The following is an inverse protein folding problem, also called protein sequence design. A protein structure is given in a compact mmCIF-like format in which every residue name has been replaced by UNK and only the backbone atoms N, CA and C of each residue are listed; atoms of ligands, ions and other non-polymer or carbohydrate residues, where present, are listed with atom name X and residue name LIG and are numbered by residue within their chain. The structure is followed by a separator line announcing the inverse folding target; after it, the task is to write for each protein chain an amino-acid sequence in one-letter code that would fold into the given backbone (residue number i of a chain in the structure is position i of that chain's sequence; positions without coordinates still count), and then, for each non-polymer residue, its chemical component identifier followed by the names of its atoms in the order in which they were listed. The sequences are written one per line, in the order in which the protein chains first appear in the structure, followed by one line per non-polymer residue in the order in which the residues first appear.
data_IF_292294545688
#
_entry.id   IF_292294545688
#
_cell.length_a   1.000
_cell.length_b   1.000
_cell.length_c   1.000
_cell.angle_alpha   90.00
_cell.angle_beta   90.00
_cell.angle_gamma   90.00
#
_symmetry.space_group_name_H-M   'P 1'
#
loop_
_entity.id
_entity.type
_entity.pdbx_description
1 polymer ?
#
# COMPACT_ATOMS: atom_id res chain seq x y z
N UNK A 1 -10.87 3.51 11.55
CA UNK A 1 -9.95 4.47 12.53
C UNK A 1 -8.62 4.44 12.71
N UNK A 2 -8.06 5.25 11.93
CA UNK A 2 -6.38 5.79 11.79
C UNK A 2 -5.98 6.02 12.97
N UNK A 3 -4.89 5.25 13.45
CA UNK A 3 -4.27 6.22 14.83
C UNK A 3 -2.85 6.16 14.95
N UNK A 4 -2.44 7.09 15.16
CA UNK A 4 -0.81 7.26 15.76
C UNK A 4 -0.35 7.46 17.10
N UNK A 5 0.71 6.41 17.89
CA UNK A 5 1.10 6.71 19.00
C UNK A 5 1.92 8.18 18.68
N UNK A 6 2.83 8.31 19.65
CA UNK A 6 3.39 9.45 19.52
C UNK A 6 4.15 9.71 21.00
N UNK A 7 5.51 9.45 21.29
CA UNK A 7 6.08 9.84 22.37
C UNK A 7 6.68 10.64 22.27
N UNK A 8 7.10 11.19 24.09
CA UNK A 8 7.40 12.55 24.15
C UNK A 8 8.67 12.93 23.52
N UNK A 9 9.70 11.77 23.17
CA UNK A 9 11.10 11.92 21.92
C UNK A 9 10.78 12.10 21.08
N UNK A 10 9.47 11.78 20.19
CA UNK A 10 9.13 12.15 18.83
C UNK A 10 8.76 13.43 18.35
N UNK A 11 9.71 13.82 17.23
CA UNK A 11 9.47 15.02 16.84
C UNK A 11 7.81 15.02 15.81
N UNK A 12 7.15 16.36 16.49
CA UNK A 12 5.76 16.23 15.47
C UNK A 12 5.76 15.79 14.23
N UNK A 13 6.42 16.80 13.38
CA UNK A 13 6.26 16.56 12.09
C UNK A 13 6.49 14.98 11.48
N UNK A 14 7.34 14.12 12.17
CA UNK A 14 7.29 12.71 12.45
C UNK A 14 6.24 11.99 12.14
N UNK A 15 5.99 12.39 13.24
CA UNK A 15 4.24 11.97 13.39
C UNK A 15 3.27 12.51 12.53
N UNK A 16 3.17 13.36 12.16
CA UNK A 16 2.60 14.07 10.94
C UNK A 16 2.64 13.40 9.86
N UNK A 17 4.33 13.17 9.03
CA UNK A 17 4.15 12.20 8.28
C UNK A 17 4.14 10.45 8.09
N UNK A 18 3.86 9.98 9.41
CA UNK A 18 3.33 9.11 9.59
C UNK A 18 2.23 8.76 9.77
N UNK A 19 1.33 9.43 10.19
CA UNK A 19 0.23 9.53 10.21
C UNK A 19 -0.85 9.61 8.70
N UNK A 20 -0.12 10.92 7.87
CA UNK A 20 -0.43 10.87 6.07
C UNK A 20 0.02 9.18 5.35
N UNK A 21 1.25 8.73 5.90
CA UNK A 21 1.65 7.97 5.34
C UNK A 21 0.56 6.36 5.49
N UNK A 22 -0.16 6.31 6.84
CA UNK A 22 -1.32 5.23 7.70
C UNK A 22 -2.43 5.78 6.34
N UNK A 23 -2.62 7.20 6.60
CA UNK A 23 -3.89 7.62 5.48
C UNK A 23 -4.03 7.22 4.10
N UNK A 24 -2.79 7.24 3.64
CA UNK A 24 -2.93 6.87 2.17
C UNK A 24 -2.43 5.13 2.12
N UNK A 25 -2.15 4.80 2.60
CA UNK A 25 -2.21 3.28 3.00
C UNK A 25 -3.26 2.70 2.99
N UNK A 26 -4.48 3.22 4.29
CA UNK A 26 -5.49 2.56 4.53
C UNK A 26 -6.25 3.12 3.52
N UNK A 27 -6.21 4.01 2.20
CA UNK A 27 -6.77 4.19 1.27
C UNK A 27 -8.00 5.42 1.34
N UNK A 28 -7.57 6.21 2.27
CA UNK A 28 -8.42 7.08 2.86
C UNK A 28 -9.07 8.23 1.65
N UNK A 29 -7.94 8.74 1.33
CA UNK A 29 -8.09 9.71 0.15
C UNK A 29 -8.84 9.40 -0.86
N UNK A 30 -8.31 7.97 -1.29
CA UNK A 30 -8.92 7.71 -2.45
C UNK A 30 -10.40 7.06 -2.86
N UNK A 31 -10.66 6.73 -0.97
CA UNK A 31 -12.27 6.58 -0.99
C UNK A 31 -13.07 8.19 -0.87
N UNK A 32 -12.74 9.10 -0.61
CA UNK A 32 -13.27 10.46 -0.55
C UNK A 32 -13.22 10.55 -1.68
N UNK A 33 -12.48 10.75 -3.30
CA UNK A 33 -12.53 10.77 -4.32
C UNK A 33 -13.38 9.88 -4.88
N UNK A 34 -13.47 8.80 -4.29
CA UNK A 34 -15.01 8.44 -4.99
C UNK A 34 -16.12 8.80 -4.60
N UNK A 35 -16.27 8.38 -3.45
CA UNK A 35 -17.55 8.70 -2.76
C UNK A 35 -17.83 10.26 -3.13
N UNK A 36 -17.12 11.40 -4.04
CA UNK A 36 -17.03 12.94 -3.65
C UNK A 36 -18.39 13.36 -5.28
N UNK A 37 -18.83 12.08 -5.62
CA UNK A 37 -19.64 11.86 -6.67
C UNK A 37 -20.46 10.89 -6.96
N UNK A 38 -21.89 10.77 -7.40
CA UNK A 38 -22.65 9.92 -7.46
C UNK A 38 -21.82 8.94 -8.84
N UNK A 39 -21.40 7.52 -8.33
CA UNK A 39 -21.38 7.15 -9.36
C UNK A 39 -22.27 5.75 -10.45
N UNK A 40 -22.61 5.89 -11.12
CA UNK A 40 -23.63 4.52 -11.78
C UNK A 40 -23.48 3.24 -11.33
N UNK A 41 -24.22 2.32 -11.07
CA UNK A 41 -23.49 1.00 -10.92
C UNK A 41 -22.69 0.43 -11.74
N UNK A 42 -23.21 0.98 -13.37
CA UNK A 42 -22.30 -0.08 -14.34
C UNK A 42 -20.86 0.91 -14.46
N UNK A 43 -20.77 2.08 -14.17
CA UNK A 43 -19.93 3.15 -14.23
C UNK A 43 -18.77 1.73 -13.04
N UNK A 44 -18.77 2.09 -11.65
CA UNK A 44 -18.45 0.98 -10.84
C UNK A 44 -17.97 -0.30 -11.20
N UNK A 45 -18.55 -1.21 -11.35
CA UNK A 45 -18.52 -2.74 -12.03
C UNK A 45 -17.03 -2.15 -13.13
N UNK A 46 -17.40 -1.21 -14.21
CA UNK A 46 -16.28 -1.04 -15.14
C UNK A 46 -14.97 -0.52 -14.62
N UNK A 47 -14.89 0.57 -13.57
CA UNK A 47 -13.96 0.82 -12.98
C UNK A 47 -12.73 -0.03 -12.38
N UNK A 48 -13.78 -1.08 -11.38
CA UNK A 48 -13.23 -2.55 -10.51
C UNK A 48 -12.97 -3.77 -11.88
N UNK A 49 -13.59 -3.47 -12.76
CA UNK A 49 -13.01 -4.68 -13.97
C UNK A 49 -11.51 -4.02 -14.46
N UNK A 50 -11.67 -2.76 -14.73
CA UNK A 50 -10.40 -2.26 -15.27
C UNK A 50 -8.58 -1.80 -14.28
N UNK A 51 -9.26 -1.68 -13.17
CA UNK A 51 -8.48 -2.09 -11.63
C UNK A 51 -7.48 -3.61 -11.69
N UNK A 52 -8.54 -4.46 -11.74
CA UNK A 52 -8.01 -5.46 -11.91
C UNK A 52 -7.44 -5.83 -13.04
N UNK A 53 -7.43 -5.71 -14.43
CA UNK A 53 -6.93 -5.67 -15.01
C UNK A 53 -5.21 -5.49 -15.09
N UNK A 54 -5.37 -3.90 -14.64
CA UNK A 54 -4.36 -3.20 -14.35
C UNK A 54 -3.43 -3.74 -13.31
N UNK A 55 -3.93 -4.56 -12.80
CA UNK A 55 -3.14 -5.09 -11.29
C UNK A 55 -2.38 -6.54 -11.73
N UNK A 56 -3.35 -6.94 -12.34
CA UNK A 56 -3.04 -8.21 -13.28
C UNK A 56 -2.14 -7.94 -14.29
N UNK A 57 -1.95 -7.15 -14.93
CA UNK A 57 -0.72 -6.84 -16.24
C UNK A 57 0.53 -6.26 -15.30
N UNK A 58 0.27 -5.54 -14.14
CA UNK A 58 1.87 -5.16 -13.16
C UNK A 58 1.97 -6.59 -12.37
N UNK A 59 1.86 -7.50 -12.31
CA UNK A 59 1.76 -8.51 -11.46
C UNK A 59 2.83 -9.02 -12.45
N UNK A 60 1.73 -9.51 -13.55
CA UNK A 60 2.77 -9.99 -14.64
C UNK A 60 4.02 -9.47 -14.93
N UNK A 61 4.12 -8.48 -15.38
CA UNK A 61 5.27 -7.85 -15.49
C UNK A 61 6.48 -7.45 -14.62
N UNK A 62 5.88 -7.60 -13.07
CA UNK A 62 6.81 -8.09 -12.37
C UNK A 62 7.60 -9.41 -12.33
N UNK A 63 6.68 -10.19 -12.48
CA UNK A 63 7.29 -11.57 -12.72
C UNK A 63 8.31 -11.75 -13.74
N UNK A 64 8.03 -11.34 -15.41
CA UNK A 64 8.90 -11.38 -16.57
C UNK A 64 9.94 -10.55 -16.19
N UNK A 65 10.07 -8.99 -15.59
CA UNK A 65 11.22 -8.51 -14.99
C UNK A 65 12.29 -9.32 -13.89
N UNK A 66 11.76 -10.57 -13.34
CA UNK A 66 12.96 -11.28 -12.47
C UNK A 66 13.16 -10.60 -11.13
N UNK A 67 12.12 -9.19 -10.57
CA UNK A 67 13.03 -8.64 -9.97
C UNK A 67 12.25 -9.38 -8.66
N UNK A 68 12.99 -10.11 -8.05
CA UNK A 68 12.23 -11.07 -6.60
C UNK A 68 11.81 -10.13 -5.73
N UNK A 69 10.82 -9.93 -5.34
CA UNK A 69 10.22 -8.84 -4.48
C UNK A 69 11.29 -8.61 -2.97
N UNK A 70 12.20 -8.62 -2.78
CA UNK A 70 12.75 -8.33 -1.24
C UNK A 70 11.65 -7.82 -0.29
N UNK A 71 10.82 -8.88 0.06
CA UNK A 71 10.19 -8.17 1.53
C UNK A 71 10.31 -7.76 2.08
N UNK A 72 10.70 -6.00 1.65
CA UNK A 72 11.18 -5.24 2.71
C UNK A 72 10.67 -5.71 4.21
N UNK A 73 11.83 -6.16 4.67
CA UNK A 73 12.28 -6.43 6.59
C UNK A 73 11.14 -6.90 7.77
N UNK A 74 11.06 -8.40 7.26
CA UNK A 74 10.97 -9.22 8.53
C UNK A 74 11.79 -9.18 9.66
N UNK A 75 11.77 -8.36 11.04
CA UNK A 75 13.00 -8.55 11.27
C UNK A 75 13.23 -10.40 11.97
N UNK A 76 12.31 -11.14 11.77
CA UNK A 76 12.66 -12.63 12.43
C UNK A 76 13.26 -13.57 11.60
N UNK A 77 14.35 -13.16 10.40
CA UNK A 77 14.90 -14.47 9.81
C UNK A 77 16.15 -14.12 9.92
N UNK A 78 16.90 -15.25 10.92
CA UNK A 78 18.39 -15.68 10.94
C UNK A 78 18.89 -15.61 9.52
N UNK A 79 19.61 -15.16 8.83
CA UNK A 79 20.86 -16.09 7.60
C UNK A 79 21.31 -16.79 8.36
N UNK A 80 20.74 -18.26 8.13
CA UNK A 80 21.91 -19.60 7.95
C UNK A 80 22.88 -19.27 7.09
N UNK A 81 23.75 -18.58 7.59
CA UNK A 81 24.88 -19.06 6.42
C UNK A 81 25.40 -20.47 5.61
N UNK A 82 25.08 -20.77 4.95
CA UNK A 82 25.36 -22.07 4.44
C UNK A 82 26.97 -22.15 4.10
N UNK A 83 27.93 -22.65 5.52
CA UNK A 83 29.09 -23.03 5.37
C UNK A 83 28.62 -24.25 4.26
N UNK A 84 30.01 -24.13 3.36
CA UNK A 84 30.83 -25.43 2.60
C UNK A 84 30.14 -26.41 2.87
#
# INVERSE_FOLDING_TARGET
MVKVKVNASDELDRALRLFKKICNNAGIFKEIKRLSYYEKPSERRRREGEMKKRNMVLAQKRIDSGVETVRRNNPKVKRSYNSR
#
